data_IF_348343093754
#
_entry.id   IF_348343093754
#
_cell.length_a   1.000
_cell.length_b   1.000
_cell.length_c   1.000
_cell.angle_alpha   90.00
_cell.angle_beta   90.00
_cell.angle_gamma   90.00
#
_symmetry.space_group_name_H-M   'P 1'
#
loop_
_entity.id
_entity.type
_entity.pdbx_description
1 polymer ?
#
# COMPACT_ATOMS: atom_id res chain seq x y z
N UNK A 1 -1.42 4.79 6.64
CA UNK A 1 -1.30 3.80 7.92
C UNK A 1 -0.71 3.45 9.10
N UNK A 2 -0.59 3.41 10.12
CA UNK A 2 0.07 3.14 11.22
C UNK A 2 0.32 1.78 10.78
N UNK A 3 1.56 1.23 10.86
CA UNK A 3 2.34 -0.18 10.92
C UNK A 3 1.56 -0.84 11.99
N UNK A 4 1.04 -0.82 13.17
CA UNK A 4 0.58 -1.53 13.65
C UNK A 4 -1.04 -1.95 13.69
N UNK A 5 -1.64 -0.99 12.66
CA UNK A 5 -3.17 -1.32 12.44
C UNK A 5 -3.08 -2.18 10.93
N UNK A 6 -2.02 -1.75 10.32
CA UNK A 6 -2.07 -2.41 8.90
C UNK A 6 -1.98 -3.78 9.16
N UNK A 7 -2.63 -4.68 8.24
CA UNK A 7 -2.84 -6.50 8.10
C UNK A 7 -1.35 -6.83 7.78
N UNK A 8 -1.21 -6.62 6.26
CA UNK A 8 -0.03 -6.53 5.32
C UNK A 8 0.08 -5.15 4.95
N UNK A 9 1.64 -5.06 4.30
CA UNK A 9 2.46 -4.25 3.92
C UNK A 9 2.29 -4.81 2.43
N UNK A 10 2.44 -6.06 1.72
CA UNK A 10 2.27 -6.51 0.28
C UNK A 10 1.44 -5.83 -0.57
N UNK A 11 0.16 -5.59 -0.01
CA UNK A 11 -0.91 -5.18 -1.02
C UNK A 11 -1.89 -4.14 -0.52
N UNK A 12 -1.57 -3.16 -1.24
CA UNK A 12 -2.07 -1.81 -1.22
C UNK A 12 -3.81 -2.13 -1.10
N UNK A 13 -4.63 -1.28 -0.38
CA UNK A 13 -6.17 -0.93 -0.42
C UNK A 13 -6.49 -0.18 -2.04
N UNK A 14 -5.72 0.75 -2.33
CA UNK A 14 -5.75 1.98 -3.26
C UNK A 14 -5.36 1.12 -4.44
N UNK A 15 -4.33 0.33 -4.62
CA UNK A 15 -3.76 -0.01 -5.85
C UNK A 15 -2.96 -1.09 -6.23
N UNK A 16 -2.76 -1.75 -7.06
CA UNK A 16 -2.25 -2.62 -7.60
C UNK A 16 -0.54 -2.02 -8.10
N UNK A 17 -0.80 -0.84 -8.64
CA UNK A 17 0.62 -0.13 -9.43
C UNK A 17 1.82 0.62 -9.06
N UNK A 18 2.78 0.26 -9.39
CA UNK A 18 3.78 1.56 -8.44
C UNK A 18 4.24 2.51 -9.81
N UNK A 19 4.16 3.38 -9.14
CA UNK A 19 4.88 4.61 -9.88
C UNK A 19 6.29 4.79 -9.30
N UNK A 20 7.13 4.91 -10.58
CA UNK A 20 8.49 5.42 -10.03
C UNK A 20 9.13 6.61 -11.06
N UNK A 21 9.57 7.83 -10.21
CA UNK A 21 9.70 9.28 -10.85
C UNK A 21 11.40 8.78 -11.25
N UNK A 22 11.96 8.88 -12.25
CA UNK A 22 13.51 8.78 -12.58
C UNK A 22 13.89 10.32 -12.68
N UNK A 23 15.34 10.62 -11.86
CA UNK A 23 15.97 12.28 -11.83
C UNK A 23 17.23 11.45 -12.40
N UNK A 24 18.11 12.50 -12.99
CA UNK A 24 19.45 12.56 -13.28
C UNK A 24 19.72 13.98 -12.92
N UNK A 25 20.80 13.91 -11.70
CA UNK A 25 21.96 15.01 -11.61
C UNK A 25 22.87 15.29 -12.46
N UNK A 26 22.42 15.80 -13.54
CA UNK A 26 23.65 16.27 -14.33
C UNK A 26 24.71 17.18 -14.15
N UNK A 27 24.99 17.22 -12.91
CA UNK A 27 26.16 18.21 -12.35
C UNK A 27 26.99 17.38 -10.94
N UNK A 28 26.34 16.38 -10.69
CA UNK A 28 26.48 15.41 -9.22
C UNK A 28 26.63 13.79 -9.78
N UNK A 29 27.00 13.12 -8.83
CA UNK A 29 26.63 11.91 -8.94
C UNK A 29 25.43 11.72 -8.86
N UNK A 30 24.98 10.42 -9.76
CA UNK A 30 23.88 9.62 -9.30
C UNK A 30 23.67 8.63 -8.73
N UNK A 31 23.14 8.37 -7.72
CA UNK A 31 22.93 6.93 -7.24
C UNK A 31 23.41 5.70 -7.95
N UNK A 32 24.22 4.52 -7.85
CA UNK A 32 24.45 3.85 -8.61
C UNK A 32 24.85 2.48 -7.62
N UNK A 33 23.95 1.18 -8.03
CA UNK A 33 24.91 0.30 -7.20
C UNK A 33 26.36 0.37 -7.65
N UNK A 34 27.55 -0.09 -6.99
CA UNK A 34 29.02 -0.23 -7.09
C UNK A 34 29.23 -1.27 -7.83
N UNK A 35 29.64 -0.91 -8.49
CA UNK A 35 30.04 -2.66 -9.69
C UNK A 35 31.22 -2.67 -8.55
N UNK A 36 31.21 -4.40 -7.77
CA UNK A 36 32.47 -4.57 -6.90
C UNK A 36 33.17 -6.15 -7.47
N UNK A 37 34.23 -5.95 -7.54
CA UNK A 37 34.39 -7.41 -7.79
C UNK A 37 34.31 -8.96 -7.12
N UNK A 38 34.63 -9.66 -7.20
CA UNK A 38 34.26 -10.86 -6.92
C UNK A 38 35.71 -12.07 -6.65
N UNK A 39 36.18 -12.00 -5.84
CA UNK A 39 37.78 -12.48 -5.56
C UNK A 39 37.18 -14.04 -5.06
N UNK A 40 36.35 -14.55 -5.89
CA UNK A 40 36.31 -16.29 -5.91
C UNK A 40 37.58 -17.11 -6.23
N UNK A 41 38.89 -16.58 -6.62
CA UNK A 41 39.65 -17.08 -7.27
C UNK A 41 40.66 -16.64 -5.75
N UNK A 42 41.61 -18.05 -5.28
CA UNK A 42 41.55 -18.29 -3.80
C UNK A 42 41.67 -17.90 -2.72
N UNK A 43 39.97 -17.87 -2.97
CA UNK A 43 38.88 -17.59 -1.24
C UNK A 43 39.48 -19.14 -0.90
N UNK A 44 39.74 -18.11 0.80
CA UNK A 44 40.00 -19.23 1.55
C UNK A 44 38.51 -19.52 2.92
N UNK A 45 37.79 -18.31 3.07
CA UNK A 45 36.52 -18.68 3.17
C UNK A 45 36.04 -19.91 3.34
N UNK A 46 35.17 -20.80 4.54
CA UNK A 46 34.43 -21.64 4.35
C UNK A 46 33.08 -21.36 3.47
N UNK A 47 32.52 -22.24 2.85
CA UNK A 47 31.41 -21.95 2.30
C UNK A 47 30.49 -21.59 3.43
N UNK A 48 29.04 -20.57 3.14
CA UNK A 48 28.37 -20.55 4.07
C UNK A 48 27.29 -21.95 4.11
N UNK A 49 27.15 -22.69 5.37
CA UNK A 49 26.06 -23.91 5.05
C UNK A 49 24.59 -23.62 5.13
N UNK A 50 24.06 -22.54 5.14
CA UNK A 50 23.04 -22.43 5.49
C UNK A 50 22.45 -20.64 5.80
N UNK A 51 21.41 -20.46 5.26
CA UNK A 51 20.80 -18.88 5.64
C UNK A 51 19.57 -19.26 6.19
N UNK A 52 18.98 -17.99 6.90
CA UNK A 52 17.44 -18.09 7.28
C UNK A 52 16.61 -17.73 6.35
N UNK A 53 16.38 -18.62 5.99
CA UNK A 53 15.08 -18.06 4.58
C UNK A 53 13.57 -18.00 5.18
N UNK A 54 12.88 -17.06 4.69
CA UNK A 54 11.47 -16.48 4.74
C UNK A 54 10.56 -17.02 4.39
N UNK A 55 9.74 -17.65 4.33
CA UNK A 55 8.55 -17.84 3.09
C UNK A 55 7.34 -17.20 3.76
N UNK A 56 6.64 -16.38 3.07
CA UNK A 56 5.36 -15.82 3.25
C UNK A 56 4.14 -16.37 2.40
N UNK A 57 2.77 -17.02 2.83
CA UNK A 57 1.64 -16.69 2.26
C UNK A 57 1.00 -15.43 2.49
N UNK A 58 0.23 -15.04 1.39
CA UNK A 58 -0.41 -13.74 1.54
C UNK A 58 -1.66 -13.86 0.91
N UNK A 59 -2.70 -13.33 1.19
CA UNK A 59 -4.13 -13.51 1.15
C UNK A 59 -5.04 -12.38 0.29
N UNK A 60 -5.27 -12.50 -0.81
CA UNK A 60 -6.18 -11.29 -1.54
C UNK A 60 -7.47 -11.79 -2.27
N UNK A 61 -8.19 -12.66 -1.16
CA UNK A 61 -9.37 -13.22 -1.99
C UNK A 61 -10.71 -12.17 -1.67
N UNK A 62 -10.53 -11.42 -0.47
CA UNK A 62 -11.57 -10.75 0.03
C UNK A 62 -10.87 -9.02 0.63
N UNK A 63 -11.65 -8.40 1.16
CA UNK A 63 -11.49 -7.21 1.54
C UNK A 63 -12.15 -6.98 2.86
N UNK A 64 -11.35 -7.04 4.02
CA UNK A 64 -12.00 -7.06 5.30
C UNK A 64 -12.22 -5.76 5.70
N UNK A 65 -13.40 -5.58 6.12
CA UNK A 65 -13.62 -4.18 6.35
C UNK A 65 -13.42 -3.81 8.13
N UNK A 66 -12.89 -4.28 9.11
CA UNK A 66 -11.83 -4.13 10.11
C UNK A 66 -13.09 -4.26 11.06
N UNK A 67 -12.69 -3.26 12.28
CA UNK A 67 -13.44 -3.66 13.57
C UNK A 67 -14.56 -3.24 13.12
N UNK A 68 -15.90 -3.39 14.06
CA UNK A 68 -17.54 -3.00 13.60
C UNK A 68 -17.57 -2.85 15.45
N UNK A 69 -18.55 -1.94 15.58
CA UNK A 69 -19.35 -1.35 16.70
C UNK A 69 -20.58 -2.12 16.30
N UNK A 70 -21.38 -3.00 17.39
CA UNK A 70 -22.13 -3.43 17.20
C UNK A 70 -23.53 -2.18 18.15
N UNK A 71 -24.72 -1.74 17.34
CA UNK A 71 -25.70 -1.09 17.53
C UNK A 71 -26.88 -1.64 17.28
N UNK A 72 -27.09 -3.24 17.06
CA UNK A 72 -28.08 -4.02 16.49
C UNK A 72 -27.99 -4.29 14.82
N UNK A 73 -27.02 -3.68 14.59
CA UNK A 73 -26.03 -3.86 13.15
C UNK A 73 -24.61 -3.57 13.36
N UNK A 74 -23.48 -4.06 12.78
CA UNK A 74 -22.57 -3.76 12.48
C UNK A 74 -22.24 -2.27 11.78
N UNK A 75 -21.70 -1.57 12.65
CA UNK A 75 -21.51 -0.18 12.05
C UNK A 75 -20.28 0.16 11.89
N UNK A 76 -19.52 0.33 11.26
CA UNK A 76 -17.74 0.53 10.73
C UNK A 76 -17.69 2.09 10.88
N UNK A 77 -16.29 2.35 11.37
CA UNK A 77 -15.57 4.02 10.88
C UNK A 77 -15.28 3.98 9.50
N UNK A 78 -15.76 5.47 9.19
CA UNK A 78 -15.10 6.21 7.62
C UNK A 78 -13.52 6.02 8.09
N UNK A 79 -13.14 5.58 8.79
CA UNK A 79 -11.42 5.95 8.93
C UNK A 79 -11.06 4.35 8.93
N UNK A 80 -9.71 4.18 8.50
CA UNK A 80 -9.00 2.84 8.35
C UNK A 80 -9.09 1.97 9.45
N UNK A 81 -9.95 1.34 9.59
CA UNK A 81 -10.10 0.63 11.33
C UNK A 81 -8.56 -0.67 11.38
N UNK A 82 -8.16 -1.03 12.95
CA UNK A 82 -7.82 -2.29 13.11
C UNK A 82 -8.57 -3.80 12.46
N UNK A 83 -7.96 -4.20 11.52
CA UNK A 83 -8.23 -5.78 10.94
C UNK A 83 -8.65 -5.30 9.26
N UNK A 84 -8.17 -4.12 9.08
CA UNK A 84 -8.95 -3.81 7.62
C UNK A 84 -7.75 -4.07 6.90
N UNK A 85 -8.03 -5.30 5.42
CA UNK A 85 -7.34 -5.60 4.74
C UNK A 85 -7.57 -6.42 3.77
N UNK A 86 -6.67 -6.54 3.05
CA UNK A 86 -6.97 -7.76 2.50
C UNK A 86 -6.73 -9.03 3.08
N UNK A 87 -7.67 -10.09 2.96
CA UNK A 87 -7.73 -11.55 3.66
C UNK A 87 -7.79 -12.91 2.89
N UNK A 88 -7.86 -13.91 3.24
CA UNK A 88 -8.67 -14.93 3.13
C UNK A 88 -10.22 -14.78 2.87
N UNK A 89 -11.13 -15.63 2.26
CA UNK A 89 -12.32 -16.07 2.69
C UNK A 89 -12.44 -16.49 4.26
N UNK A 90 -13.61 -16.18 4.62
CA UNK A 90 -13.93 -15.77 5.92
C UNK A 90 -13.22 -17.42 6.23
N UNK A 91 -12.78 -18.22 7.18
CA UNK A 91 -12.95 -19.37 7.42
C UNK A 91 -14.49 -20.26 9.01
N UNK A 92 -14.43 -20.54 8.60
CA UNK A 92 -15.67 -21.20 10.06
C UNK A 92 -14.69 -22.43 10.53
N UNK A 93 -15.39 -22.40 11.50
CA UNK A 93 -14.49 -23.62 13.07
C UNK A 93 -14.49 -24.75 12.51
N UNK A 94 -14.98 -25.17 11.51
CA UNK A 94 -14.73 -26.90 11.17
C UNK A 94 -13.57 -26.83 10.02
N UNK A 95 -13.31 -25.80 9.59
CA UNK A 95 -12.53 -26.83 8.66
C UNK A 95 -11.34 -25.39 8.47
N UNK A 96 -10.67 -24.89 9.27
CA UNK A 96 -9.34 -24.30 9.43
C UNK A 96 -9.16 -23.62 7.88
N UNK A 97 -8.10 -23.09 7.70
CA UNK A 97 -7.41 -22.27 6.30
C UNK A 97 -6.35 -23.74 6.51
N UNK A 98 -5.81 -24.84 5.28
CA UNK A 98 -4.64 -25.54 5.61
C UNK A 98 -4.16 -24.60 4.14
N UNK A 99 -2.50 -24.70 4.23
CA UNK A 99 -1.64 -24.62 3.25
C UNK A 99 -0.28 -25.39 3.19
N UNK A 100 0.37 -25.98 2.31
CA UNK A 100 1.67 -26.39 2.22
C UNK A 100 2.82 -25.48 1.54
N UNK A 101 3.31 -25.19 2.01
CA UNK A 101 4.95 -24.49 1.51
C UNK A 101 5.55 -25.76 0.83
N UNK A 102 5.90 -25.68 -0.50
CA UNK A 102 6.57 -26.77 -1.14
C UNK A 102 8.42 -25.94 -1.08
N UNK A 103 9.31 -26.91 -1.44
CA UNK A 103 10.55 -26.58 -1.90
C UNK A 103 11.48 -25.68 -0.70
N UNK A 104 11.07 -26.29 0.52
CA UNK A 104 11.60 -25.53 1.83
C UNK A 104 13.43 -25.84 1.66
N UNK A 105 13.63 -26.78 0.92
CA UNK A 105 15.25 -27.13 0.99
C UNK A 105 16.10 -26.67 2.66
N UNK A 106 15.24 -27.37 3.50
CA UNK A 106 15.51 -27.40 5.09
C UNK A 106 16.96 -27.63 4.93
N UNK A 107 17.78 -26.84 5.80
CA UNK A 107 18.96 -27.71 6.02
C UNK A 107 18.84 -28.18 8.08
N UNK A 108 19.07 -29.57 7.51
CA UNK A 108 18.51 -30.39 9.01
C UNK A 108 19.66 -30.16 10.18
N UNK A 109 21.32 -29.92 9.80
CA UNK A 109 22.16 -29.44 10.91
C UNK A 109 21.92 -27.86 11.05
N UNK A 110 21.17 -27.30 10.71
CA UNK A 110 21.21 -26.01 11.60
C UNK A 110 21.08 -25.62 13.12
N UNK A 111 20.78 -24.60 13.71
CA UNK A 111 20.36 -24.19 14.69
C UNK A 111 18.84 -24.89 15.35
N UNK A 112 18.85 -25.54 15.86
CA UNK A 112 17.74 -26.48 16.49
C UNK A 112 16.64 -25.44 17.11
N UNK A 113 17.05 -24.33 17.78
CA UNK A 113 15.84 -23.61 18.37
C UNK A 113 15.46 -22.22 17.28
N UNK A 114 15.16 -22.38 16.26
CA UNK A 114 15.78 -20.93 15.49
C UNK A 114 14.34 -21.09 14.16
N UNK A 115 13.43 -21.74 14.64
CA UNK A 115 12.15 -21.70 13.46
C UNK A 115 11.28 -20.65 14.38
N UNK A 116 10.73 -19.57 12.86
CA UNK A 116 9.69 -18.45 13.22
C UNK A 116 8.75 -18.50 12.57
N UNK A 117 7.59 -18.91 13.51
CA UNK A 117 6.37 -18.27 12.42
C UNK A 117 5.87 -16.54 12.99
N UNK A 118 5.03 -16.35 11.60
CA UNK A 118 4.28 -14.69 12.30
C UNK A 118 2.78 -15.20 11.47
N UNK A 119 1.97 -14.60 12.17
CA UNK A 119 0.53 -14.68 11.49
C UNK A 119 -0.18 -13.81 11.91
N UNK A 120 -0.66 -13.16 11.12
CA UNK A 120 -2.09 -11.84 11.31
C UNK A 120 -3.06 -11.86 10.76
N UNK A 121 -3.92 -12.42 11.70
CA UNK A 121 -5.30 -12.85 11.52
C UNK A 121 -6.24 -12.27 12.14
N UNK A 122 -7.79 -11.86 11.50
CA UNK A 122 -9.03 -10.94 12.12
C UNK A 122 -10.22 -11.97 12.63
N UNK A 123 -11.01 -11.61 13.99
CA UNK A 123 -12.26 -11.89 13.81
C UNK A 123 -13.22 -11.54 13.05
N UNK A 124 -13.68 -12.01 12.38
CA UNK A 124 -15.14 -11.57 11.48
C UNK A 124 -16.73 -11.63 12.39
N UNK A 125 -16.91 -12.08 13.65
CA UNK A 125 -18.22 -12.23 14.15
C UNK A 125 -18.33 -12.05 15.58
N UNK A 126 -19.11 -11.79 15.92
CA UNK A 126 -19.67 -11.37 17.55
C UNK A 126 -19.20 -12.24 18.45
N UNK A 127 -17.88 -13.04 18.54
CA UNK A 127 -17.86 -14.93 19.39
C UNK A 127 -16.82 -14.49 20.31
N UNK A 128 -16.94 -15.04 21.02
CA UNK A 128 -15.87 -15.29 21.88
C UNK A 128 -14.33 -16.49 20.76
N UNK A 129 -13.61 -16.07 20.85
CA UNK A 129 -12.23 -17.51 20.05
C UNK A 129 -11.14 -16.73 20.47
N UNK A 130 -10.31 -17.70 20.33
CA UNK A 130 -8.97 -18.01 20.01
C UNK A 130 -8.23 -18.46 19.05
N UNK A 131 -7.50 -17.86 18.48
CA UNK A 131 -6.48 -18.23 17.41
C UNK A 131 -5.59 -19.58 17.25
N UNK A 132 -5.52 -20.42 16.62
CA UNK A 132 -4.84 -21.73 16.70
C UNK A 132 -4.16 -22.17 15.64
N UNK A 133 -3.16 -22.02 15.91
CA UNK A 133 -2.25 -21.95 14.40
C UNK A 133 -1.03 -23.34 14.60
N UNK A 134 -1.09 -24.18 13.74
CA UNK A 134 -0.29 -25.65 14.00
C UNK A 134 0.55 -25.80 12.25
N UNK A 135 1.64 -26.26 12.54
CA UNK A 135 2.44 -26.67 11.49
C UNK A 135 3.00 -28.09 12.04
N UNK A 136 3.16 -28.84 10.59
CA UNK A 136 2.92 -30.14 10.53
C UNK A 136 2.19 -30.68 11.76
N UNK A 137 0.79 -30.32 11.87
CA UNK A 137 -0.18 -31.03 12.74
C UNK A 137 0.11 -30.63 14.48
N UNK A 138 1.47 -30.03 14.37
CA UNK A 138 1.76 -29.47 15.75
C UNK A 138 1.21 -28.13 16.41
N UNK A 139 0.18 -27.96 17.19
CA UNK A 139 -0.10 -26.23 17.38
C UNK A 139 1.41 -25.68 17.57
N UNK A 140 1.69 -24.21 17.66
CA UNK A 140 2.37 -23.47 17.94
C UNK A 140 2.00 -22.80 18.54
N UNK A 141 2.41 -21.78 19.45
CA UNK A 141 2.11 -20.79 20.38
C UNK A 141 1.13 -21.20 21.61
N UNK A 142 0.94 -19.95 22.68
CA UNK A 142 0.00 -20.68 23.59
C UNK A 142 -1.32 -20.51 23.00
N UNK A 143 -1.87 -20.25 24.35
CA UNK A 143 -2.95 -18.97 24.18
C UNK A 143 -3.19 -17.89 23.07
N UNK A 144 -4.14 -17.45 22.25
CA UNK A 144 -4.36 -16.19 21.15
C UNK A 144 -5.63 -15.69 21.54
N UNK A 145 -6.39 -15.24 22.24
CA UNK A 145 -6.86 -14.72 22.27
C UNK A 145 -7.86 -13.55 21.23
N UNK A 146 -8.45 -13.86 20.07
CA UNK A 146 -9.16 -13.09 19.52
C UNK A 146 -10.61 -12.77 19.78
N UNK A 147 -10.99 -12.36 20.40
CA UNK A 147 -12.29 -12.29 20.39
C UNK A 147 -13.00 -11.09 19.26
N UNK A 148 -14.18 -11.30 18.98
CA UNK A 148 -14.90 -10.34 18.26
C UNK A 148 -14.81 -9.76 16.63
N UNK A 149 -13.91 -8.66 16.72
CA UNK A 149 -13.48 -7.92 15.02
C UNK A 149 -11.70 -7.62 15.75
N UNK A 150 -11.29 -8.20 16.70
CA UNK A 150 -9.91 -7.79 17.28
C UNK A 150 -8.67 -8.42 15.85
N UNK A 151 -8.23 -7.75 15.62
CA UNK A 151 -6.68 -7.91 14.79
C UNK A 151 -5.81 -8.78 16.01
N UNK A 152 -4.96 -9.85 15.61
CA UNK A 152 -4.34 -10.59 15.96
C UNK A 152 -2.87 -10.39 15.22
N UNK A 153 -1.57 -10.29 15.67
CA UNK A 153 -0.75 -9.96 14.69
C UNK A 153 0.79 -10.99 15.57
N UNK A 154 1.14 -11.90 15.80
CA UNK A 154 1.91 -12.78 16.36
C UNK A 154 2.88 -13.13 15.53
N UNK A 155 3.97 -12.99 16.39
CA UNK A 155 5.41 -13.43 16.30
C UNK A 155 6.34 -14.88 17.53
N UNK A 156 5.46 -16.57 17.01
CA UNK A 156 6.43 -17.18 17.51
C UNK A 156 7.47 -17.39 17.09
N UNK A 157 8.48 -17.22 18.19
CA UNK A 157 10.14 -17.76 18.17
C UNK A 157 10.50 -18.51 18.84
N UNK A 158 11.65 -19.14 18.48
CA UNK A 158 12.39 -19.97 18.66
C UNK A 158 11.81 -21.72 19.10
N UNK A 159 11.26 -21.86 18.13
CA UNK A 159 10.14 -23.38 17.92
C UNK A 159 11.76 -23.90 17.34
N UNK A 160 11.37 -25.41 18.07
CA UNK A 160 12.64 -26.33 17.83
C UNK A 160 12.28 -26.90 15.75
N UNK A 161 13.59 -26.63 15.28
CA UNK A 161 13.76 -27.11 13.98
C UNK A 161 13.04 -28.37 13.63
N UNK A 162 12.84 -29.49 14.50
CA UNK A 162 12.46 -31.03 14.69
C UNK A 162 10.81 -30.42 13.79
N UNK A 163 10.25 -29.55 14.28
CA UNK A 163 8.64 -29.49 14.09
C UNK A 163 8.52 -29.26 12.58
N UNK A 164 9.25 -29.17 11.34
CA UNK A 164 9.76 -28.95 9.88
C UNK A 164 10.08 -30.80 9.96
N UNK A 165 9.40 -31.90 10.35
CA UNK A 165 9.24 -32.93 10.36
C UNK A 165 9.54 -33.61 9.03
N UNK A 166 9.28 -32.88 7.71
CA UNK A 166 9.54 -33.18 6.11
C UNK A 166 10.85 -31.71 5.60
N UNK A 167 11.72 -32.23 4.68
CA UNK A 167 12.75 -31.89 4.43
C UNK A 167 12.56 -30.85 3.14
N UNK A 168 11.20 -31.07 2.31
CA UNK A 168 10.39 -30.67 1.18
C UNK A 168 9.94 -29.59 1.47
N UNK A 169 8.99 -29.94 2.67
CA UNK A 169 7.40 -28.94 2.28
C UNK A 169 7.18 -28.87 4.00
N UNK A 170 6.17 -27.69 4.59
CA UNK A 170 5.65 -27.50 5.75
C UNK A 170 4.31 -27.42 5.66
N UNK A 171 4.01 -28.16 5.92
CA UNK A 171 2.50 -28.02 6.45
C UNK A 171 1.54 -26.97 7.38
N UNK A 172 1.18 -25.58 7.17
CA UNK A 172 0.86 -24.54 8.10
C UNK A 172 -1.26 -25.13 7.85
N UNK A 173 -1.78 -24.94 8.68
CA UNK A 173 -3.21 -25.38 9.55
C UNK A 173 -3.51 -23.84 10.51
N UNK A 174 -4.65 -23.28 10.20
CA UNK A 174 -4.86 -21.95 11.04
C UNK A 174 -6.61 -21.90 11.07
N UNK A 175 -6.59 -21.72 12.66
CA UNK A 175 -8.39 -22.26 12.22
C UNK A 175 -8.56 -20.92 14.06
N UNK A 176 -9.91 -20.67 13.89
CA UNK A 176 -10.47 -20.27 15.33
C UNK A 176 -11.22 -21.54 16.15
N UNK A 177 -10.92 -22.00 17.14
CA UNK A 177 -11.18 -22.59 18.59
C UNK A 177 -12.89 -23.07 18.98
N UNK A 178 -13.49 -21.39 18.39
CA UNK A 178 -14.82 -21.29 18.72
C UNK A 178 -15.86 -22.87 18.66
N UNK A 179 -16.74 -23.23 19.05
CA UNK A 179 -17.81 -24.04 18.68
C UNK A 179 -18.70 -23.29 18.43
N UNK A 180 -19.16 -21.91 17.78
CA UNK A 180 -20.37 -21.42 17.15
C UNK A 180 -20.27 -21.22 15.88
N UNK A 181 -21.13 -22.52 14.97
CA UNK A 181 -20.93 -22.31 13.62
C UNK A 181 -20.95 -20.85 13.45
N UNK A 182 -21.42 -19.97 13.84
CA UNK A 182 -21.70 -18.45 13.35
C UNK A 182 -20.24 -18.09 13.38
N UNK A 183 -19.10 -18.70 14.03
CA UNK A 183 -17.72 -17.99 13.98
C UNK A 183 -17.36 -17.85 12.91
N UNK A 184 -16.94 -16.34 12.44
CA UNK A 184 -15.64 -16.31 11.52
C UNK A 184 -14.48 -15.74 12.15
N UNK A 185 -12.98 -15.91 11.13
CA UNK A 185 -11.75 -15.81 11.32
C UNK A 185 -11.66 -15.26 9.77
N UNK A 186 -10.53 -14.62 9.14
CA UNK A 186 -10.27 -14.27 8.08
C UNK A 186 -8.42 -13.89 8.37
N UNK A 187 -7.44 -14.35 7.87
CA UNK A 187 -6.02 -14.82 7.79
C UNK A 187 -5.72 -13.49 6.61
N UNK A 188 -4.77 -12.55 6.96
CA UNK A 188 -4.42 -11.93 6.02
C UNK A 188 -2.83 -12.41 5.33
N UNK A 189 -1.81 -13.01 6.36
CA UNK A 189 -0.98 -13.36 5.75
C UNK A 189 -0.30 -14.11 7.38
N UNK A 190 0.38 -15.35 6.42
CA UNK A 190 1.46 -15.80 7.60
C UNK A 190 3.07 -16.28 6.86
N UNK A 191 4.05 -16.06 7.85
CA UNK A 191 5.29 -16.75 7.35
C UNK A 191 5.70 -17.64 8.07
N UNK A 192 7.26 -18.62 7.43
CA UNK A 192 8.22 -19.44 8.36
C UNK A 192 9.11 -18.95 8.09
N UNK A 193 10.17 -18.69 9.20
CA UNK A 193 11.50 -18.51 8.93
C UNK A 193 12.53 -19.66 9.48
N UNK A 194 13.52 -20.33 8.95
CA UNK A 194 13.95 -21.67 9.12
C UNK A 194 15.24 -21.54 8.40
N UNK A 195 16.27 -21.96 8.86
CA UNK A 195 17.61 -22.40 8.13
C UNK A 195 17.31 -23.39 6.97
N UNK A 196 17.99 -22.77 5.92
CA UNK A 196 17.88 -23.55 4.24
C UNK A 196 19.37 -23.21 4.13
N UNK A 197 19.19 -24.53 2.93
CA UNK A 197 20.85 -24.36 2.17
C UNK A 197 20.30 -23.82 0.70
N UNK A 198 21.30 -23.42 0.50
CA UNK A 198 21.48 -22.13 -0.62
C UNK A 198 21.49 -22.95 -1.85
N UNK A 199 19.75 -23.57 -1.80
CA UNK A 199 19.16 -23.75 -3.13
C UNK A 199 18.07 -22.80 -3.47
N UNK A 200 18.06 -22.47 -4.81
CA UNK A 200 17.42 -21.58 -5.22
C UNK A 200 16.51 -21.82 -6.09
N UNK A 201 15.90 -23.29 -5.76
CA UNK A 201 14.79 -24.02 -6.99
C UNK A 201 14.52 -23.40 -8.10
N UNK A 202 15.74 -23.42 -8.98
CA UNK A 202 15.50 -22.62 -10.12
C UNK A 202 14.96 -21.33 -10.62
N UNK A 203 14.83 -20.59 -9.49
CA UNK A 203 14.16 -19.42 -9.62
C UNK A 203 15.52 -18.28 -10.37
N UNK A 204 14.98 -17.61 -11.60
CA UNK A 204 15.34 -16.29 -11.94
C UNK A 204 15.66 -14.93 -11.09
N UNK A 205 15.36 -15.11 -10.14
CA UNK A 205 15.13 -14.17 -9.05
C UNK A 205 14.94 -14.38 -7.87
N UNK A 206 15.82 -14.50 -7.14
CA UNK A 206 16.14 -14.58 -5.63
C UNK A 206 16.41 -13.68 -4.67
N UNK A 207 15.07 -12.88 -3.72
CA UNK A 207 15.57 -12.26 -2.07
C UNK A 207 16.01 -13.46 -1.43
N UNK A 208 17.17 -13.10 -0.79
CA UNK A 208 17.54 -13.86 0.92
C UNK A 208 18.09 -12.66 1.82
N UNK A 209 18.00 -13.02 2.96
CA UNK A 209 18.87 -12.38 3.85
C UNK A 209 19.43 -13.07 4.67
N UNK A 210 21.47 -12.49 4.94
CA UNK A 210 22.43 -13.19 5.59
C UNK A 210 22.52 -12.35 6.68
N UNK A 211 23.07 -13.16 7.87
CA UNK A 211 23.92 -12.09 9.26
C UNK A 211 25.43 -12.10 8.53
N UNK A 212 25.43 -10.92 8.77
CA UNK A 212 26.95 -10.43 8.97
C UNK A 212 27.76 -11.31 9.52
N UNK A 213 29.19 -10.82 8.79
CA UNK A 213 30.38 -11.76 9.45
C UNK A 213 31.37 -10.63 9.12
N UNK A 214 32.09 -10.65 9.82
CA UNK A 214 33.27 -9.99 9.93
C UNK A 214 34.63 -10.31 9.53
N UNK A 215 34.86 -11.49 9.00
CA UNK A 215 35.32 -11.97 7.96
C UNK A 215 34.90 -11.91 6.34
N UNK A 216 34.10 -11.79 6.18
CA UNK A 216 33.03 -12.09 5.06
C UNK A 216 32.28 -13.46 5.07
N UNK A 217 31.87 -13.57 3.91
CA UNK A 217 31.02 -14.76 3.49
C UNK A 217 31.22 -15.26 2.07
N UNK A 218 31.00 -16.85 1.96
CA UNK A 218 31.52 -17.59 0.86
C UNK A 218 30.29 -18.30 0.53
N UNK A 219 29.87 -17.65 -0.57
CA UNK A 219 28.09 -18.27 -0.86
C UNK A 219 28.67 -18.93 -2.38
N UNK A 220 28.20 -20.57 -1.83
CA UNK A 220 27.97 -21.91 -3.63
C UNK A 220 26.27 -21.60 -3.28
N UNK A 221 25.71 -20.98 -4.49
CA UNK A 221 24.66 -21.40 -4.23
C UNK A 221 24.51 -22.36 -5.94
N UNK A 222 23.24 -23.30 -5.59
CA UNK A 222 22.82 -24.05 -6.29
C UNK A 222 21.86 -23.73 -6.97
N UNK A 223 21.31 -24.50 -8.12
CA UNK A 223 20.02 -24.69 -8.80
C UNK A 223 19.28 -23.13 -8.66
N UNK A 224 19.86 -22.63 -9.39
CA UNK A 224 19.70 -21.08 -9.67
C UNK A 224 19.61 -20.84 -11.08
N UNK A 225 18.76 -20.26 -12.11
CA UNK A 225 18.60 -19.78 -13.38
C UNK A 225 19.11 -19.24 -14.27
N UNK A 226 20.60 -19.23 -14.12
CA UNK A 226 21.14 -18.21 -14.80
C UNK A 226 21.01 -17.92 -16.02
N UNK A 227 20.60 -19.30 -16.82
CA UNK A 227 20.46 -19.48 -18.60
C UNK A 227 21.83 -19.33 -18.95
N UNK A 228 22.85 -19.84 -18.45
CA UNK A 228 24.28 -20.11 -18.81
C UNK A 228 24.90 -18.26 -18.86
N UNK A 229 24.07 -17.40 -18.46
CA UNK A 229 24.29 -16.28 -17.73
C UNK A 229 25.00 -15.74 -16.63
N UNK A 230 26.36 -15.02 -16.32
CA UNK A 230 26.94 -14.60 -15.03
C UNK A 230 25.59 -14.09 -14.20
N UNK A 231 24.67 -14.43 -13.49
CA UNK A 231 24.34 -13.67 -12.70
C UNK A 231 24.37 -12.42 -11.66
N UNK A 232 23.81 -11.29 -11.25
CA UNK A 232 23.97 -10.27 -9.97
C UNK A 232 23.98 -10.34 -9.15
N UNK A 233 24.32 -10.13 -7.87
CA UNK A 233 24.01 -10.01 -6.78
C UNK A 233 23.56 -8.51 -6.30
N UNK A 234 22.61 -8.09 -6.01
CA UNK A 234 22.64 -6.43 -5.16
C UNK A 234 22.55 -6.86 -3.79
N UNK A 235 23.75 -6.00 -3.65
CA UNK A 235 23.74 -5.90 -2.13
C UNK A 235 22.82 -4.60 -1.64
N UNK A 236 21.67 -4.49 -1.10
CA UNK A 236 20.84 -3.52 -0.58
C UNK A 236 21.80 -2.30 0.38
N UNK A 237 22.44 -3.16 1.68
CA UNK A 237 23.10 -2.44 2.83
C UNK A 237 24.12 -1.72 2.00
N UNK A 238 24.82 -2.49 1.42
CA UNK A 238 26.52 -1.95 1.26
C UNK A 238 26.56 -1.24 -0.25
N UNK A 239 25.01 -0.67 -0.54
CA UNK A 239 24.51 -0.33 -2.50
C UNK A 239 25.78 -0.86 -3.52
N UNK A 240 25.82 -2.36 -3.48
CA UNK A 240 26.74 -3.07 -4.20
C UNK A 240 26.14 -3.95 -4.85
N UNK A 241 26.93 -4.09 -6.26
CA UNK A 241 26.39 -4.90 -7.33
C UNK A 241 27.62 -5.51 -7.78
N UNK A 242 27.75 -7.51 -7.96
CA UNK A 242 28.82 -8.29 -7.61
C UNK A 242 28.39 -9.08 -8.45
N UNK A 243 29.40 -9.38 -9.83
CA UNK A 243 28.81 -10.38 -10.86
C UNK A 243 29.12 -11.87 -10.21
N UNK A 244 28.28 -12.94 -10.59
CA UNK A 244 28.20 -14.37 -10.05
C UNK A 244 29.75 -15.07 -10.76
N UNK A 245 30.16 -15.70 -10.13
CA UNK A 245 31.05 -16.68 -10.73
C UNK A 245 30.36 -18.32 -10.71
N UNK A 246 30.45 -18.27 -12.17
CA UNK A 246 29.87 -19.23 -12.40
C UNK A 246 30.89 -20.55 -13.69
N UNK A 247 31.70 -20.57 -12.89
CA UNK A 247 32.89 -21.49 -14.17
C UNK A 247 32.64 -23.03 -13.42
N UNK A 248 32.22 -22.96 -12.18
CA UNK A 248 31.59 -23.96 -11.76
C UNK A 248 30.44 -24.51 -12.07
N UNK A 249 30.24 -25.77 -12.95
CA UNK A 249 29.01 -25.91 -13.41
C UNK A 249 27.86 -26.53 -12.11
N UNK A 250 26.85 -26.12 -12.29
CA UNK A 250 25.75 -26.48 -11.47
C UNK A 250 25.70 -25.30 -10.06
N UNK A 251 26.87 -23.82 -10.01
CA UNK A 251 26.84 -23.27 -8.96
C UNK A 251 26.69 -22.20 -9.48
N UNK A 252 26.69 -21.05 -8.56
CA UNK A 252 27.34 -19.45 -8.77
C UNK A 252 27.50 -18.86 -7.44
N UNK A 253 28.57 -18.82 -7.45
CA UNK A 253 29.89 -18.33 -6.57
C UNK A 253 29.81 -17.02 -5.72
N UNK A 254 30.27 -16.53 -4.99
CA UNK A 254 30.22 -14.80 -4.48
C UNK A 254 30.79 -15.13 -3.09
N UNK A 255 31.99 -14.30 -2.77
CA UNK A 255 32.94 -13.96 -2.21
C UNK A 255 32.55 -12.50 -1.26
N UNK A 256 31.88 -12.57 -0.29
CA UNK A 256 31.17 -10.80 -0.36
C UNK A 256 32.42 -10.71 1.36
N UNK A 257 32.55 -9.21 0.84
CA UNK A 257 33.35 -8.14 1.99
C UNK A 257 32.62 -8.75 3.14
N UNK A 258 34.10 -8.59 3.91
CA UNK A 258 33.23 -8.06 5.51
C UNK A 258 31.87 -7.05 5.74
N UNK A 259 31.32 -6.87 6.63
CA UNK A 259 30.64 -6.44 6.96
C UNK A 259 29.89 -6.28 9.00
N UNK A 260 29.75 -5.41 8.94
CA UNK A 260 28.79 -5.14 10.75
C UNK A 260 27.73 -5.19 10.90
N UNK A 261 27.11 -5.02 9.67
CA UNK A 261 25.60 -4.94 9.44
C UNK A 261 25.19 -5.66 10.16
N UNK A 262 23.87 -6.17 11.31
CA UNK A 262 23.31 -6.61 11.72
C UNK A 262 22.74 -8.40 11.05
N UNK A 263 21.89 -7.43 9.83
CA UNK A 263 21.40 -8.16 8.63
C UNK A 263 21.73 -7.74 7.64
N UNK A 264 22.05 -8.60 6.46
CA UNK A 264 21.83 -7.76 5.01
C UNK A 264 21.19 -8.52 3.92
N UNK A 265 20.52 -7.82 3.21
CA UNK A 265 19.73 -7.77 2.32
C UNK A 265 20.37 -8.16 0.75
N UNK A 266 19.88 -8.90 0.25
CA UNK A 266 20.05 -9.37 -0.95
C UNK A 266 19.01 -9.32 -2.13
N UNK A 267 19.38 -9.57 -3.31
CA UNK A 267 18.74 -10.00 -4.13
C UNK A 267 19.75 -10.41 -5.39
N UNK A 268 19.47 -11.82 -6.05
CA UNK A 268 20.31 -12.32 -6.76
C UNK A 268 19.06 -12.55 -8.38
N UNK A 269 19.81 -11.67 -9.09
CA UNK A 269 19.10 -11.72 -10.56
C UNK A 269 20.08 -12.62 -11.76
N UNK A 270 19.36 -13.38 -12.63
CA UNK A 270 19.49 -13.67 -13.86
C UNK A 270 20.22 -12.83 -14.62
N UNK A 271 21.17 -12.54 -15.12
CA UNK A 271 21.83 -11.76 -16.35
C UNK A 271 21.24 -12.15 -17.76
N UNK A 272 20.16 -13.11 -17.79
CA UNK A 272 19.65 -13.45 -18.95
C UNK A 272 18.85 -12.12 -19.08
N UNK A 273 18.71 -11.95 -20.70
CA UNK A 273 17.82 -11.00 -21.04
C UNK A 273 16.12 -10.74 -21.25
N UNK A 274 16.25 -12.35 -21.18
CA UNK A 274 15.20 -12.94 -21.22
C UNK A 274 14.20 -12.97 -19.47
N UNK A 275 14.95 -11.87 -18.43
CA UNK A 275 14.99 -11.55 -17.40
C UNK A 275 14.49 -10.31 -17.30
N UNK A 276 14.72 -9.63 -18.06
CA UNK A 276 14.80 -7.87 -18.09
C UNK A 276 13.53 -7.85 -18.92
N UNK A 277 12.75 -6.23 -18.55
CA UNK A 277 11.73 -5.54 -19.02
C UNK A 277 12.52 -4.78 -19.35
N UNK A 278 12.51 -4.36 -20.70
CA UNK A 278 12.41 -2.62 -21.41
C UNK A 278 12.20 -1.93 -21.32
N UNK A 279 12.39 -0.28 -20.45
CA UNK A 279 11.37 0.21 -20.53
C UNK A 279 11.23 1.12 -21.55
N UNK A 280 10.42 1.56 -22.39
CA UNK A 280 10.33 1.97 -24.14
C UNK A 280 10.24 3.59 -23.92
N UNK A 281 9.51 3.44 -23.18
CA UNK A 281 9.15 5.00 -22.91
C UNK A 281 9.11 5.74 -21.60
N UNK A 282 9.34 7.17 -21.33
CA UNK A 282 9.45 7.92 -20.31
C UNK A 282 8.52 9.20 -20.96
N UNK A 283 7.55 9.19 -19.86
CA UNK A 283 7.16 10.81 -19.82
C UNK A 283 7.41 11.94 -19.11
N UNK A 284 7.76 12.84 -19.84
CA UNK A 284 8.90 13.90 -19.17
C UNK A 284 7.25 14.50 -17.96
N UNK A 285 7.89 15.05 -16.85
CA UNK A 285 7.00 15.43 -15.71
C UNK A 285 7.93 16.71 -14.71
N UNK A 286 7.07 17.81 -15.06
CA UNK A 286 7.51 19.05 -14.28
C UNK A 286 6.22 19.10 -13.14
N UNK A 287 6.54 18.95 -11.95
CA UNK A 287 6.02 19.54 -10.43
C UNK A 287 5.42 20.75 -10.63
N UNK A 288 4.34 21.27 -10.26
CA UNK A 288 3.57 22.55 -9.90
C UNK A 288 4.83 23.11 -8.26
N UNK A 289 5.22 24.26 -8.39
CA UNK A 289 5.62 25.04 -6.92
C UNK A 289 5.03 25.32 -6.56
N UNK A 290 4.14 24.40 -5.55
CA UNK A 290 3.22 25.10 -4.67
C UNK A 290 4.04 26.45 -3.69
N UNK A 291 4.96 26.18 -3.41
CA UNK A 291 5.77 27.29 -2.38
C UNK A 291 5.20 28.63 -3.07
N UNK A 292 5.59 28.79 -4.28
CA UNK A 292 5.22 30.19 -5.40
C UNK A 292 3.89 30.49 -4.91
N UNK A 293 3.61 31.46 -4.82
CA UNK A 293 2.16 32.45 -4.15
C UNK A 293 1.16 32.54 -5.14
N UNK A 294 1.99 32.35 -6.41
CA UNK A 294 1.01 32.75 -7.62
C UNK A 294 0.22 31.05 -7.73
N UNK A 295 0.69 30.13 -7.44
CA UNK A 295 0.31 28.39 -7.06
C UNK A 295 -0.84 28.97 -6.02
N UNK A 296 -0.94 29.53 -4.98
CA UNK A 296 -1.35 29.58 -3.64
C UNK A 296 -3.14 30.06 -3.89
N UNK A 297 -4.07 29.78 -3.37
CA UNK A 297 -5.68 29.76 -3.54
C UNK A 297 -5.67 29.92 -1.59
N UNK A 298 -6.82 30.47 -1.64
CA UNK A 298 -7.66 30.72 -0.26
C UNK A 298 -9.40 30.06 -0.58
N UNK A 299 -9.30 29.68 -1.67
CA UNK A 299 -10.54 28.89 -2.07
C UNK A 299 -10.31 27.88 -2.93
N UNK A 300 -9.99 26.30 -2.38
CA UNK A 300 -9.34 25.41 -3.04
C UNK A 300 -10.37 24.73 -3.84
N UNK A 301 -10.53 24.54 -5.31
CA UNK A 301 -11.16 23.60 -5.93
C UNK A 301 -10.18 22.43 -6.56
N UNK A 302 -10.80 21.46 -5.63
CA UNK A 302 -10.09 20.39 -6.53
C UNK A 302 -10.68 19.04 -7.78
N UNK A 303 -10.37 19.13 -8.80
CA UNK A 303 -10.81 18.25 -9.62
C UNK A 303 -10.11 17.38 -10.86
N UNK A 304 -10.91 16.55 -11.67
CA UNK A 304 -10.55 15.72 -12.45
C UNK A 304 -10.44 16.24 -13.86
N UNK A 305 -9.01 16.47 -14.95
CA UNK A 305 -8.95 16.85 -15.99
C UNK A 305 -10.30 16.42 -17.18
N UNK A 306 -10.49 15.40 -16.85
CA UNK A 306 -11.80 14.81 -17.77
C UNK A 306 -13.27 15.96 -17.47
N UNK A 307 -13.37 16.22 -16.43
CA UNK A 307 -14.33 17.39 -16.22
C UNK A 307 -14.40 18.80 -16.53
N UNK A 308 -12.98 19.48 -17.24
CA UNK A 308 -12.61 20.41 -17.89
C UNK A 308 -13.61 20.71 -19.18
N UNK A 309 -14.02 20.01 -19.60
CA UNK A 309 -14.95 20.31 -20.99
C UNK A 309 -15.81 19.21 -20.98
N UNK A 310 -17.01 20.39 -20.99
CA UNK A 310 -18.59 19.77 -21.16
C UNK A 310 -19.21 18.94 -22.75
N UNK A 311 -18.19 19.00 -23.71
CA UNK A 311 -18.57 18.07 -24.78
C UNK A 311 -18.81 19.33 -26.02
N UNK A 312 -18.84 20.67 -25.31
CA UNK A 312 -18.96 21.64 -26.55
C UNK A 312 -17.82 22.93 -26.35
N UNK A 313 -16.62 22.46 -25.44
CA UNK A 313 -15.34 23.48 -25.78
C UNK A 313 -15.25 24.00 -24.20
N UNK A 314 -15.95 23.98 -23.57
CA UNK A 314 -16.24 24.92 -22.22
C UNK A 314 -15.99 24.13 -20.90
N UNK A 315 -15.09 24.82 -20.23
CA UNK A 315 -14.73 24.55 -19.17
C UNK A 315 -15.52 24.80 -18.12
N UNK A 316 -16.70 24.26 -17.58
CA UNK A 316 -17.19 25.01 -16.42
C UNK A 316 -16.40 24.75 -14.61
N UNK A 317 -15.58 23.95 -14.79
CA UNK A 317 -14.50 24.00 -13.40
C UNK A 317 -14.24 25.55 -13.10
N UNK A 318 -13.15 25.93 -14.95
CA UNK A 318 -12.47 27.27 -14.64
C UNK A 318 -13.69 27.88 -14.34
N UNK A 319 -15.12 28.23 -14.97
CA UNK A 319 -15.87 28.91 -14.89
C UNK A 319 -16.89 29.12 -13.41
N UNK A 320 -17.06 27.95 -12.65
CA UNK A 320 -17.17 28.30 -11.20
C UNK A 320 -15.55 28.58 -10.40
N UNK A 321 -14.14 28.74 -10.68
CA UNK A 321 -13.16 29.21 -10.57
C UNK A 321 -13.64 31.04 -10.61
N UNK A 322 -13.98 31.24 -11.79
CA UNK A 322 -13.92 32.81 -12.06
C UNK A 322 -15.25 33.28 -10.86
N UNK A 323 -16.10 32.54 -10.53
CA UNK A 323 -17.23 32.80 -10.26
C UNK A 323 -16.79 33.11 -9.01
N UNK A 324 -16.06 32.28 -7.79
CA UNK A 324 -15.56 32.36 -6.79
C UNK A 324 -15.15 33.24 -6.48
N UNK A 325 -14.01 33.94 -7.43
CA UNK A 325 -13.16 34.60 -7.91
C UNK A 325 -13.66 36.60 -8.00
N UNK A 326 -14.99 36.23 -8.40
CA UNK A 326 -15.64 37.75 -8.75
C UNK A 326 -16.29 37.70 -7.50
N UNK A 327 -16.99 39.62 -7.52
CA UNK A 327 -17.52 40.24 -6.53
C UNK A 327 -19.01 39.39 -5.71
N UNK A 328 -19.46 38.92 -6.85
CA UNK A 328 -20.87 38.14 -6.53
C UNK A 328 -20.37 37.02 -6.11
N UNK A 329 -19.31 36.09 -6.14
CA UNK A 329 -19.11 34.42 -6.04
C UNK A 329 -17.74 34.67 -4.40
N UNK A 330 -17.74 36.04 -3.63
CA UNK A 330 -17.25 36.20 -2.83
C UNK A 330 -15.75 36.64 -2.85
N UNK A 331 -15.05 36.83 -3.63
CA UNK A 331 -14.52 37.79 -4.41
C UNK A 331 -12.88 36.72 -3.18
N UNK A 332 -12.80 35.52 -3.16
CA UNK A 332 -11.55 34.08 -3.54
C UNK A 332 -10.90 34.91 -4.38
N UNK A 333 -9.18 34.32 -3.58
CA UNK A 333 -8.65 33.96 -4.44
C UNK A 333 -8.84 32.23 -4.89
N UNK A 334 -9.59 32.22 -6.01
CA UNK A 334 -9.97 30.78 -6.08
C UNK A 334 -9.22 30.23 -7.01
N UNK A 335 -8.45 28.65 -7.00
CA UNK A 335 -7.40 28.02 -7.85
C UNK A 335 -7.84 26.93 -8.04
N UNK A 336 -7.69 26.24 -9.25
CA UNK A 336 -8.13 24.71 -9.61
C UNK A 336 -7.38 23.75 -9.29
N UNK A 337 -6.85 22.72 -8.43
CA UNK A 337 -5.72 21.94 -8.50
C UNK A 337 -6.51 20.28 -9.10
N UNK A 338 -5.29 20.17 -9.65
CA UNK A 338 -5.54 19.12 -10.92
C UNK A 338 -5.50 17.45 -9.90
N UNK A 339 -6.19 16.76 -9.85
CA UNK A 339 -6.30 15.89 -9.00
C UNK A 339 -4.58 14.67 -9.58
N UNK A 340 -4.50 14.44 -10.26
CA UNK A 340 -3.59 13.97 -10.90
C UNK A 340 -2.02 14.16 -10.72
N UNK A 341 -1.70 15.65 -10.22
CA UNK A 341 -0.82 16.40 -10.16
C UNK A 341 -0.41 16.23 -8.65
N UNK A 342 -1.57 15.93 -7.72
CA UNK A 342 -1.69 16.24 -6.72
C UNK A 342 -1.21 14.64 -5.91
N UNK A 343 -1.88 13.46 -6.85
CA UNK A 343 -1.35 12.07 -6.51
C UNK A 343 0.31 12.14 -7.03
N UNK A 344 0.66 12.52 -8.23
CA UNK A 344 2.18 12.82 -8.31
C UNK A 344 3.06 13.19 -7.31
N UNK A 345 2.48 14.36 -6.78
CA UNK A 345 3.53 15.24 -5.29
C UNK A 345 3.02 14.71 -4.19
N UNK A 346 2.11 14.40 -3.80
CA UNK A 346 1.54 13.99 -2.46
C UNK A 346 1.29 12.52 -1.78
N UNK A 347 1.27 11.81 -3.29
CA UNK A 347 0.84 10.46 -3.41
C UNK A 347 1.83 9.79 -3.71
N UNK A 348 3.13 10.19 -4.18
CA UNK A 348 4.00 9.12 -4.40
C UNK A 348 3.56 8.77 -5.71
N UNK A 349 2.99 9.56 -6.91
CA UNK A 349 2.24 8.73 -7.43
C UNK A 349 1.42 7.94 -7.94
N UNK A 350 0.96 7.17 -6.58
CA UNK A 350 -0.11 6.08 -6.40
C UNK A 350 -1.43 6.92 -6.42
N UNK A 351 -2.23 7.17 -7.85
CA UNK A 351 -2.92 7.22 -8.08
C UNK A 351 -4.28 6.75 -7.31
N UNK A 352 -5.26 7.27 -6.95
CA UNK A 352 -6.37 7.29 -6.34
C UNK A 352 -5.98 7.70 -4.82
N UNK A 353 -5.20 7.32 -4.51
CA UNK A 353 -4.53 7.87 -2.75
C UNK A 353 -5.40 8.43 -2.43
N UNK A 354 -6.01 8.64 -1.09
CA UNK A 354 -6.67 9.46 -0.56
C UNK A 354 -6.05 10.64 0.21
N UNK A 355 -4.32 9.87 0.87
CA UNK A 355 -3.71 10.72 1.82
C UNK A 355 -3.24 11.52 0.77
N UNK A 356 -3.13 11.42 -0.66
CA UNK A 356 -2.48 12.66 -1.73
C UNK A 356 -3.55 14.07 -1.38
N UNK A 357 -4.78 13.95 -0.98
CA UNK A 357 -5.91 14.86 -0.98
C UNK A 357 -5.57 15.75 0.43
N UNK A 358 -5.56 14.65 1.13
CA UNK A 358 -5.61 15.11 2.87
C UNK A 358 -3.42 15.82 3.12
N UNK A 359 -3.13 15.24 2.80
CA UNK A 359 -1.58 15.85 2.78
C UNK A 359 -1.08 16.97 1.78
N UNK A 360 -1.83 17.49 0.95
CA UNK A 360 -2.05 18.50 0.38
C UNK A 360 -2.90 19.30 0.64
N UNK A 361 -4.16 19.26 1.78
CA UNK A 361 -4.98 19.88 2.31
C UNK A 361 -4.12 20.39 3.71
N UNK A 362 -3.19 19.56 4.13
CA UNK A 362 -2.75 19.69 5.42
C UNK A 362 -1.23 20.62 4.61
N UNK A 363 -1.02 21.18 3.92
CA UNK A 363 0.34 21.15 3.76
C UNK A 363 -0.34 22.76 3.41
N UNK A 364 -1.35 22.91 2.20
CA UNK A 364 -2.12 24.23 1.95
C UNK A 364 -2.27 25.10 3.22
N UNK A 365 -2.86 24.28 4.10
CA UNK A 365 -3.41 25.04 5.49
C UNK A 365 -2.24 25.76 6.44
N UNK A 366 -0.86 24.79 6.40
CA UNK A 366 -0.05 25.05 6.63
C UNK A 366 1.00 26.21 6.41
N UNK A 367 0.60 26.20 4.68
CA UNK A 367 2.04 27.12 3.82
C UNK A 367 1.88 28.02 3.22
N UNK A 368 0.23 28.19 2.59
CA UNK A 368 -0.82 29.08 1.93
C UNK A 368 -0.85 30.56 2.66
N UNK A 369 -0.17 31.04 1.98
CA UNK A 369 -0.54 32.76 2.61
C UNK A 369 -1.77 34.00 1.30
N UNK A 370 -2.51 34.06 1.33
CA UNK A 370 -3.41 33.75 3.02
C UNK A 370 -3.99 32.07 2.94
N UNK A 371 -4.22 31.23 4.19
CA UNK A 371 -4.47 30.22 4.00
C UNK A 371 -5.39 29.60 3.73
N UNK A 372 -6.25 28.65 3.64
CA UNK A 372 -7.46 28.20 2.88
C UNK A 372 -8.69 28.31 3.77
N UNK A 373 -9.47 29.14 3.15
CA UNK A 373 -10.96 29.55 3.63
C UNK A 373 -11.82 27.44 3.61
N UNK A 374 -11.56 27.36 2.26
CA UNK A 374 -12.78 26.34 2.02
C UNK A 374 -11.85 25.35 1.23
N UNK A 375 -12.58 24.24 0.48
CA UNK A 375 -11.98 23.52 -0.08
C UNK A 375 -13.11 22.38 -0.60
N UNK A 376 -13.06 23.10 -1.98
CA UNK A 376 -14.40 22.20 -3.02
C UNK A 376 -13.72 21.45 -3.65
N UNK A 377 -14.45 19.78 -3.64
CA UNK A 377 -14.00 18.77 -4.97
C UNK A 377 -15.32 18.77 -5.74
N UNK A 378 -15.05 19.09 -7.21
CA UNK A 378 -16.01 18.54 -8.41
C UNK A 378 -15.31 17.40 -8.67
N UNK A 379 -16.14 16.62 -8.94
CA UNK A 379 -15.89 15.35 -9.26
C UNK A 379 -16.72 13.97 -7.79
N UNK A 380 -17.39 12.98 -8.78
CA UNK A 380 -17.63 11.89 -8.24
C UNK A 380 -16.06 10.59 -7.65
N UNK A 381 -16.32 10.18 -6.62
CA UNK A 381 -15.70 9.57 -5.95
C UNK A 381 -16.11 7.88 -5.94
N UNK A 382 -15.85 7.03 -5.59
CA UNK A 382 -16.12 6.00 -5.20
C UNK A 382 -15.20 5.84 -3.72
N UNK A 383 -15.89 4.73 -3.23
CA UNK A 383 -14.84 4.10 -1.67
C UNK A 383 -13.95 3.51 -2.36
N UNK A 384 -12.76 3.27 -1.58
CA UNK A 384 -11.92 2.46 -2.07
C UNK A 384 -11.85 1.02 -2.52
N UNK A 385 -12.84 0.72 -1.43
CA UNK A 385 -13.25 -1.04 -1.50
C UNK A 385 -14.20 -1.02 -2.48
N UNK A 386 -14.92 -0.11 -3.17
CA UNK A 386 -16.31 -0.15 -4.22
C UNK A 386 -15.16 -0.46 -5.95
N UNK A 387 -14.29 0.35 -5.55
CA UNK A 387 -13.29 0.54 -6.90
C UNK A 387 -12.16 -0.45 -7.01
N UNK A 388 -11.98 -1.13 -5.87
CA UNK A 388 -10.98 -1.97 -5.83
C UNK A 388 -11.94 -3.36 -6.18
N UNK A 389 -12.68 -3.69 -5.64
CA UNK A 389 -13.72 -4.69 -6.31
C UNK A 389 -13.96 -4.79 -7.46
N UNK A 390 -14.06 -3.55 -8.15
CA UNK A 390 -14.84 -3.18 -9.56
C UNK A 390 -13.70 -3.02 -10.64
N UNK A 391 -12.42 -3.14 -9.94
CA UNK A 391 -11.57 -2.58 -11.28
C UNK A 391 -11.62 -3.05 -12.44
N UNK A 392 -11.74 -4.13 -12.76
CA UNK A 392 -12.03 -5.19 -14.26
C UNK A 392 -13.53 -4.26 -14.94
N UNK A 393 -14.42 -3.24 -14.09
CA UNK A 393 -15.12 -2.86 -14.86
C UNK A 393 -14.61 -1.40 -15.23
N UNK A 394 -14.60 -0.80 -16.67
CA UNK A 394 -14.37 0.83 -16.78
C UNK A 394 -14.83 1.31 -16.31
N UNK A 395 -16.38 1.41 -16.02
CA UNK A 395 -17.05 2.21 -15.52
C UNK A 395 -16.13 2.70 -13.91
N UNK A 396 -15.91 2.05 -12.97
CA UNK A 396 -15.34 2.12 -12.28
C UNK A 396 -14.13 2.84 -12.13
N UNK A 397 -13.56 3.06 -12.77
CA UNK A 397 -12.61 4.21 -13.52
C UNK A 397 -12.67 5.81 -13.52
N UNK A 398 -13.81 5.51 -14.73
CA UNK A 398 -14.88 6.54 -14.80
C UNK A 398 -15.49 7.66 -13.36
N UNK A 399 -15.94 6.65 -12.76
CA UNK A 399 -16.63 7.03 -11.39
C UNK A 399 -16.10 7.63 -10.54
N UNK A 400 -14.73 7.06 -10.26
CA UNK A 400 -14.14 7.42 -9.35
C UNK A 400 -12.85 8.44 -9.87
N UNK A 401 -13.40 10.05 -9.89
CA UNK A 401 -12.59 11.15 -10.64
C UNK A 401 -11.66 11.75 -9.72
N UNK A 402 -12.48 11.86 -8.49
CA UNK A 402 -11.85 12.06 -7.00
C UNK A 402 -11.81 11.04 -5.93
N UNK A 403 -11.06 10.79 -5.61
CA UNK A 403 -10.88 9.74 -4.62
C UNK A 403 -11.63 10.01 -2.76
N UNK A 404 -12.50 9.28 -2.26
CA UNK A 404 -12.78 9.50 -1.20
C UNK A 404 -11.60 9.23 -0.03
N UNK A 405 -11.88 8.99 1.22
CA UNK A 405 -11.34 8.37 2.38
C UNK A 405 -11.95 7.89 3.12
N UNK A 406 -11.35 6.69 3.24
CA UNK A 406 -12.04 5.38 4.20
C UNK A 406 -12.99 4.62 3.18
N UNK A 407 -13.73 3.73 4.31
CA UNK A 407 -15.14 2.90 4.57
C UNK A 407 -15.91 3.31 5.45
N UNK A 408 -17.01 3.83 5.74
CA UNK A 408 -18.01 4.02 4.76
C UNK A 408 -17.00 5.17 4.12
N UNK A 409 -17.02 5.92 2.97
CA UNK A 409 -16.50 6.82 2.47
C UNK A 409 -16.86 8.12 3.15
N UNK A 410 -15.68 8.80 3.54
CA UNK A 410 -15.91 10.41 3.75
C UNK A 410 -15.59 11.41 3.40
N UNK A 411 -15.86 12.37 2.84
CA UNK A 411 -14.90 13.97 2.71
C UNK A 411 -14.29 14.72 3.82
N UNK A 412 -15.11 14.56 4.80
CA UNK A 412 -14.56 15.45 6.06
C UNK A 412 -13.19 15.15 6.29
N UNK A 413 -12.96 13.68 6.44
CA UNK A 413 -11.66 12.95 6.93
C UNK A 413 -10.75 13.09 5.92
N UNK A 414 -10.50 13.79 4.81
CA UNK A 414 -9.72 14.17 3.70
C UNK A 414 -9.25 15.55 4.21
N UNK A 415 -9.83 16.57 4.89
CA UNK A 415 -9.50 17.90 5.36
C UNK A 415 -8.97 17.55 7.18
N UNK A 416 -9.08 16.20 7.58
CA UNK A 416 -8.78 16.52 8.90
C UNK A 416 -7.65 16.10 9.61
N UNK A 417 -6.96 16.44 10.53
CA UNK A 417 -5.75 16.29 11.00
C UNK A 417 -5.57 14.61 11.30
N UNK A 418 -4.52 14.04 10.98
CA UNK A 418 -4.19 12.60 11.61
C UNK A 418 -4.86 12.19 13.15
N UNK A 419 -5.80 11.38 13.64
CA UNK A 419 -6.30 11.26 15.04
C UNK A 419 -7.42 11.67 15.65
N UNK A 420 -8.12 12.77 14.15
CA UNK A 420 -8.93 13.86 14.42
C UNK A 420 -10.06 13.28 13.56
N UNK A 421 -11.36 13.92 14.01
CA UNK A 421 -12.76 13.60 13.08
C UNK A 421 -12.97 14.74 12.36
N UNK A 422 -12.88 15.70 12.91
CA UNK A 422 -13.34 17.37 12.87
C UNK A 422 -12.45 17.92 11.18
N UNK A 423 -12.59 18.72 10.27
CA UNK A 423 -12.11 19.24 9.25
C UNK A 423 -11.02 20.08 9.82
N UNK A 424 -9.94 20.42 9.49
CA UNK A 424 -9.33 21.77 9.64
C UNK A 424 -9.89 23.04 8.66
N UNK A 425 -10.28 22.52 7.38
CA UNK A 425 -10.64 23.86 6.74
C UNK A 425 -12.22 23.02 6.06
N UNK A 426 -13.24 23.84 6.44
CA UNK A 426 -14.66 23.49 5.54
C UNK A 426 -14.56 22.62 4.34
N UNK A 427 -14.97 21.30 4.09
CA UNK A 427 -15.01 21.26 3.16
C UNK A 427 -16.09 20.07 2.38
N UNK A 428 -16.15 20.72 0.59
CA UNK A 428 -17.66 20.27 0.62
C UNK A 428 -17.35 19.23 -1.00
N UNK A 429 -18.07 18.43 -1.27
CA UNK A 429 -18.07 17.96 -2.80
C UNK A 429 -19.01 18.24 -3.74
N UNK A 430 -19.06 18.29 -5.26
CA UNK A 430 -19.67 17.97 -6.20
C UNK A 430 -19.71 16.82 -7.15
N UNK A 431 -20.54 15.73 -6.91
CA UNK A 431 -20.50 14.36 -7.14
C UNK A 431 -20.65 14.26 -8.80
N UNK A 432 -20.22 15.47 -9.53
CA UNK A 432 -20.29 15.47 -10.65
C UNK A 432 -19.36 14.12 -11.80
N UNK A 433 -20.12 13.78 -13.02
CA UNK A 433 -19.84 12.62 -13.39
C UNK A 433 -19.01 13.32 -15.17
N UNK A 434 -19.72 14.43 -15.69
CA UNK A 434 -18.93 15.40 -16.59
C UNK A 434 -19.27 16.51 -16.63
N UNK A 435 -18.52 17.29 -17.40
CA UNK A 435 -18.35 18.80 -17.30
C UNK A 435 -19.98 19.92 -17.26
N UNK A 436 -20.67 19.17 -17.71
CA UNK A 436 -21.90 19.74 -18.74
C UNK A 436 -23.27 19.85 -16.56
N UNK A 437 -23.01 18.75 -16.13
CA UNK A 437 -23.35 18.87 -14.76
C UNK A 437 -22.75 19.67 -13.78
N UNK A 438 -21.53 20.23 -14.11
CA UNK A 438 -20.96 21.35 -12.91
C UNK A 438 -21.35 22.41 -13.53
N UNK A 439 -21.67 22.40 -15.35
CA UNK A 439 -22.42 23.98 -14.87
C UNK A 439 -23.84 24.19 -15.00
N UNK A 440 -24.56 23.01 -14.53
CA UNK A 440 -26.01 23.07 -14.43
C UNK A 440 -26.05 23.61 -12.93
N UNK A 441 -24.99 23.02 -12.03
CA UNK A 441 -24.35 23.33 -10.51
C UNK A 441 -24.41 24.80 -10.40
N UNK A 442 -23.70 24.85 -11.14
CA UNK A 442 -22.80 26.42 -11.31
C UNK A 442 -23.76 27.44 -11.43
N UNK A 443 -25.12 27.32 -12.49
CA UNK A 443 -26.20 28.03 -12.60
C UNK A 443 -27.32 28.22 -11.51
N UNK A 444 -27.39 27.17 -10.92
CA UNK A 444 -28.13 27.02 -9.33
C UNK A 444 -27.37 27.33 -8.77
N UNK A 445 -26.54 27.16 -8.37
CA UNK A 445 -26.04 28.34 -7.06
C UNK A 445 -26.03 29.24 -7.30
N UNK A 446 -25.32 30.16 -8.97
CA UNK A 446 -25.59 32.09 -8.97
C UNK A 446 -27.53 31.94 -9.17
N UNK A 447 -28.05 30.99 -9.08
CA UNK A 447 -29.78 31.65 -8.80
C UNK A 447 -29.80 32.00 -7.44
N UNK A 448 -29.42 30.59 -6.53
CA UNK A 448 -29.51 30.87 -5.32
C UNK A 448 -28.99 32.02 -4.80
N UNK A 449 -27.56 31.98 -4.69
CA UNK A 449 -26.81 33.16 -4.11
C UNK A 449 -27.59 34.89 -4.39
N UNK A 450 -27.88 34.83 -5.84
CA UNK A 450 -28.70 35.82 -6.17
C UNK A 450 -29.64 36.67 -5.24
N UNK A 451 -30.88 35.14 -5.18
CA UNK A 451 -31.76 34.99 -4.50
C UNK A 451 -31.71 35.65 -2.86
N UNK A 452 -30.74 34.38 -2.01
CA UNK A 452 -30.10 35.46 -0.90
C UNK A 452 -29.57 36.96 -0.92
N UNK A 453 -29.33 37.26 -1.94
CA UNK A 453 -28.50 38.66 -1.64
C UNK A 453 -29.88 39.75 -1.63
N UNK A 454 -30.66 39.16 -2.65
CA UNK A 454 -31.68 40.54 -2.67
C UNK A 454 -32.38 41.25 -1.74
N UNK A 455 -32.38 42.64 -1.66
CA UNK A 455 -33.00 42.74 -0.10
C UNK A 455 -34.57 43.10 -0.74
N UNK A 456 -35.15 42.59 -1.27
CA UNK A 456 -36.65 43.05 -1.15
C UNK A 456 -37.55 41.83 -0.96
N UNK A 457 -36.74 41.05 -0.33
CA UNK A 457 -37.41 39.11 -0.38
C UNK A 457 -37.88 39.35 1.31
N UNK A 458 -39.15 39.28 1.62
CA UNK A 458 -39.81 39.19 2.64
C UNK A 458 -39.04 38.11 3.65
N UNK A 459 -39.05 37.82 5.17
CA UNK A 459 -38.74 36.20 5.57
C UNK A 459 -39.38 35.03 5.26
N UNK A 460 -40.87 35.54 5.15
CA UNK A 460 -41.64 34.49 4.68
C UNK A 460 -41.21 34.25 3.05
N UNK A 461 -40.58 34.72 1.92
CA UNK A 461 -39.95 34.61 1.06
C UNK A 461 -38.15 33.90 0.84
N UNK A 462 -37.62 34.11 1.91
CA UNK A 462 -36.96 33.08 2.63
C UNK A 462 -37.17 31.94 3.28
N UNK A 463 -38.29 31.54 3.58
CA UNK A 463 -38.70 30.36 4.57
C UNK A 463 -38.37 29.35 3.61
N UNK A 464 -38.05 28.97 2.70
CA UNK A 464 -38.02 27.81 1.82
C UNK A 464 -36.24 27.40 2.49
N UNK A 465 -35.52 28.42 2.29
CA UNK A 465 -33.78 28.29 2.63
C UNK A 465 -33.59 27.57 4.02
N UNK A 466 -34.96 27.48 4.99
CA UNK A 466 -34.43 26.85 6.09
C UNK A 466 -34.93 25.12 6.09
N UNK A 467 -35.80 24.56 4.75
CA UNK A 467 -36.04 23.58 4.84
C UNK A 467 -35.13 22.86 3.98
N UNK A 468 -34.10 22.35 4.58
CA UNK A 468 -32.80 21.27 4.18
C UNK A 468 -33.01 20.11 4.61
#
# INVERSE_FOLDING_TARGET
RSPDIQMCDKYSLETDTATYFLTVNTVGSNLRYLATANPTAGNVLPAEPYFMRRIEQHYKSQINKGYAAVIGEYVYSASYDIGEGWTSDNIVPCCGLSKVLDNINKYTAGPQNNVTFTVTAVGNALNPRELVCKIQGTQVGGLMPMPYFNLRKDTIRNLPLSILNSPSFIGVNINGNSTLATDRIAVSCFSVTYPATFNFNNEKNFYFELKDNTLGNYLVITNFNSNGVAPILYDYNGGKRILGDISVAGQVRFVLAPSTDTLRKFNLISGDISNSQSVTSLSSKTFVNYANAANQGNYIIISNPILYNNGSGVNNVDLYRQYRSSLAGGSFNAKVYNIDELNDQFGFGIKKHPSALRDFIIYANQQFNPAPKYVFIIGRGLSYLDYTLNQANPLAEQLDMVQTFGWPASDVLLSSLPGTSYPSVPIGRLGAINGTEVGIYLDKMKQYEQVQQSPSQTIEDKAWMKNV
#
